data_IF_822393258066
#
_entry.id   IF_822393258066
#
_cell.length_a   1.000
_cell.length_b   1.000
_cell.length_c   1.000
_cell.angle_alpha   90.00
_cell.angle_beta   90.00
_cell.angle_gamma   90.00
#
_symmetry.space_group_name_H-M   'P 1'
#
loop_
_entity.id
_entity.type
_entity.pdbx_description
1 polymer ?
#
# COMPACT_ATOMS: atom_id res chain seq x y z
N UNK A 1 12.08 -0.86 2.50
CA UNK A 1 10.68 -1.22 1.45
C UNK A 1 10.60 -0.29 0.25
N UNK A 2 10.94 1.04 0.32
CA UNK A 2 11.56 1.73 -0.84
C UNK A 2 12.40 0.98 -1.87
N UNK A 3 13.34 0.62 -1.66
CA UNK A 3 14.23 -0.15 -2.60
C UNK A 3 13.19 -1.56 -2.85
N UNK A 4 12.43 -2.55 -1.69
CA UNK A 4 11.99 -3.48 -1.96
C UNK A 4 11.04 -3.79 -2.76
N UNK A 5 10.97 -4.57 -3.85
CA UNK A 5 9.97 -5.14 -5.12
C UNK A 5 8.95 -5.70 -4.01
N UNK A 6 7.52 -5.12 -4.21
CA UNK A 6 6.42 -5.51 -3.82
C UNK A 6 5.69 -6.18 -4.48
N UNK A 7 4.78 -7.45 -4.49
CA UNK A 7 3.57 -7.46 -5.32
C UNK A 7 2.61 -7.57 -5.32
N UNK A 8 2.06 -6.59 -5.95
CA UNK A 8 0.25 -5.80 -6.02
C UNK A 8 -0.62 -6.47 -6.72
N UNK A 9 -1.48 -7.29 -6.10
CA UNK A 9 -2.24 -8.16 -6.22
C UNK A 9 -3.05 -7.13 -7.72
N UNK A 10 -3.86 -7.40 -8.39
CA UNK A 10 -4.83 -6.72 -9.13
C UNK A 10 -6.05 -7.30 -9.15
N UNK A 11 -7.30 -6.40 -8.98
CA UNK A 11 -8.53 -6.54 -9.13
C UNK A 11 -8.65 -5.68 -10.23
N UNK A 12 -9.04 -6.72 -11.65
CA UNK A 12 -9.51 -6.61 -12.97
C UNK A 12 -7.83 -5.55 -13.55
N UNK A 13 -8.39 -4.19 -13.84
CA UNK A 13 -7.16 -3.53 -14.37
C UNK A 13 -6.57 -2.13 -13.44
N UNK A 14 -6.60 -2.71 -12.25
CA UNK A 14 -6.45 -2.25 -11.07
C UNK A 14 -5.72 -2.65 -10.19
N UNK A 15 -4.95 -1.78 -9.10
CA UNK A 15 -4.30 -2.60 -8.35
C UNK A 15 -5.08 -2.35 -6.85
N UNK A 16 -4.80 -3.67 -6.61
CA UNK A 16 -5.26 -4.30 -5.22
C UNK A 16 -6.08 -3.31 -4.06
N UNK A 17 -6.84 -2.47 -4.01
CA UNK A 17 -6.78 -1.09 -2.61
C UNK A 17 -7.92 -2.32 -1.50
N UNK A 18 -8.24 -1.33 -0.66
CA UNK A 18 -8.90 -1.57 0.78
C UNK A 18 -9.06 0.14 1.32
N UNK A 19 -10.34 0.28 1.71
CA UNK A 19 -10.36 1.92 2.56
C UNK A 19 -10.64 1.04 3.91
N UNK A 20 -9.43 2.06 4.64
CA UNK A 20 -10.34 1.87 6.25
C UNK A 20 -9.24 3.46 6.62
N UNK A 21 -9.91 4.10 7.65
CA UNK A 21 -9.58 5.31 8.50
C UNK A 21 -9.95 6.38 7.33
N UNK A 22 -10.40 6.38 6.56
CA UNK A 22 -10.71 7.36 5.16
C UNK A 22 -9.57 7.33 4.25
N UNK A 23 -8.66 6.63 4.58
CA UNK A 23 -7.51 6.03 3.64
C UNK A 23 -7.67 4.84 2.80
N UNK A 24 -7.30 5.22 1.68
CA UNK A 24 -7.19 4.60 0.88
C UNK A 24 -5.67 3.03 0.91
N UNK A 25 -5.76 1.79 0.98
CA UNK A 25 -4.79 1.06 1.23
C UNK A 25 -4.50 0.50 0.14
N UNK A 26 -3.41 0.41 -0.88
CA UNK A 26 -2.75 -0.61 -1.88
C UNK A 26 -1.86 -1.35 -0.54
N UNK A 27 -2.00 -2.29 -1.56
CA UNK A 27 -1.72 -3.95 -0.59
C UNK A 27 -0.40 -4.50 -1.37
N UNK A 28 0.66 -4.46 -0.77
CA UNK A 28 1.66 -4.83 -1.79
C UNK A 28 2.43 -6.04 -0.50
N UNK A 29 3.25 -6.82 -0.68
CA UNK A 29 3.31 -8.28 -0.80
C UNK A 29 5.04 -8.32 -1.20
N UNK A 30 5.98 -8.67 0.34
CA UNK A 30 7.29 -9.08 -0.23
C UNK A 30 7.71 -10.16 -0.68
N UNK A 31 6.75 -11.32 -1.15
CA UNK A 31 6.45 -12.72 -1.50
C UNK A 31 5.80 -13.14 -1.63
N UNK A 32 5.82 -14.03 -2.81
CA UNK A 32 4.45 -14.98 -3.66
C UNK A 32 4.15 -15.59 -2.24
N UNK A 33 4.53 -16.36 -1.14
CA UNK A 33 3.68 -16.80 0.55
C UNK A 33 2.96 -15.84 0.87
N UNK A 34 3.46 -14.57 0.83
CA UNK A 34 2.81 -13.52 1.48
C UNK A 34 1.27 -13.27 0.95
N UNK A 35 1.56 -13.39 -0.49
CA UNK A 35 0.31 -13.02 -1.70
C UNK A 35 -0.47 -14.33 -1.61
N UNK A 36 -0.18 -15.34 -1.53
CA UNK A 36 -0.74 -16.16 -1.71
C UNK A 36 -1.93 -16.85 -0.55
N UNK A 37 -1.08 -16.11 0.58
CA UNK A 37 -1.88 -16.02 1.98
C UNK A 37 -3.19 -15.47 1.92
N UNK A 38 -2.81 -14.09 1.62
CA UNK A 38 -4.12 -13.10 1.19
C UNK A 38 -5.14 -13.20 0.10
N UNK A 39 -4.84 -13.88 -0.51
CA UNK A 39 -5.54 -14.40 -1.96
C UNK A 39 -6.33 -15.42 -1.30
N UNK A 40 -5.70 -16.33 -1.20
CA UNK A 40 -6.83 -17.29 0.24
C UNK A 40 -7.38 -17.10 0.71
N UNK A 41 -7.61 -15.88 1.08
CA UNK A 41 -8.74 -15.41 2.52
C UNK A 41 -9.58 -14.20 1.37
N UNK A 42 -9.25 -13.94 0.50
CA UNK A 42 -10.48 -12.97 -0.70
C UNK A 42 -10.67 -13.28 -1.84
N UNK A 43 -10.10 -14.35 -2.46
CA UNK A 43 -11.00 -14.52 -3.33
C UNK A 43 -10.93 -16.12 -3.54
N UNK A 44 -12.64 -16.26 -3.71
CA UNK A 44 -12.77 -17.46 -3.51
C UNK A 44 -12.86 -18.33 -5.12
N UNK A 45 -12.35 -19.39 -4.32
CA UNK A 45 -11.45 -20.17 -5.72
C UNK A 45 -9.85 -20.33 -5.51
N UNK A 46 -9.32 -21.32 -6.00
CA UNK A 46 -7.77 -21.68 -6.27
C UNK A 46 -6.93 -20.63 -7.59
N UNK A 47 -7.91 -19.94 -8.05
CA UNK A 47 -7.30 -19.50 -9.39
C UNK A 47 -6.70 -18.06 -9.09
N UNK A 48 -5.27 -18.62 -9.86
CA UNK A 48 -4.22 -17.43 -9.65
C UNK A 48 -4.59 -15.80 -9.71
N UNK A 49 -4.14 -15.09 -8.39
CA UNK A 49 -4.49 -13.56 -9.13
C UNK A 49 -3.57 -13.08 -9.81
N UNK A 50 -3.51 -12.25 -10.82
CA UNK A 50 -2.53 -11.73 -11.41
C UNK A 50 -1.82 -10.84 -10.43
N UNK A 51 -0.42 -10.52 -10.68
CA UNK A 51 0.18 -9.28 -9.48
C UNK A 51 0.63 -8.11 -10.75
N UNK A 52 0.92 -6.65 -10.18
CA UNK A 52 2.58 -6.16 -10.41
C UNK A 52 3.43 -6.26 -9.55
N UNK A 53 4.35 -6.55 -10.18
CA UNK A 53 6.05 -6.67 -9.16
C UNK A 53 6.50 -4.82 -9.43
N UNK A 54 6.50 -4.29 -8.30
CA UNK A 54 7.04 -2.47 -8.33
C UNK A 54 7.81 -2.47 -7.02
N UNK A 55 8.56 -1.44 -7.35
CA UNK A 55 9.28 -1.16 -5.81
C UNK A 55 8.45 -0.10 -4.99
N UNK A 56 8.62 -0.26 -4.02
CA UNK A 56 8.28 0.51 -3.00
C UNK A 56 8.04 1.71 -2.72
N UNK A 57 9.17 2.26 -3.28
CA UNK A 57 9.08 4.31 -4.09
C UNK A 57 8.11 4.69 -5.00
N UNK A 58 7.92 3.39 -6.15
CA UNK A 58 7.35 3.54 -7.11
C UNK A 58 5.84 3.66 -6.47
N UNK A 59 5.52 3.10 -5.89
CA UNK A 59 3.51 3.07 -5.36
C UNK A 59 3.83 4.45 -4.38
N UNK A 60 4.91 4.67 -3.42
CA UNK A 60 4.64 6.05 -2.61
C UNK A 60 4.87 7.31 -3.36
N UNK A 61 5.50 6.98 -4.17
CA UNK A 61 5.70 8.12 -4.75
C UNK A 61 5.22 8.54 -6.37
N UNK A 62 4.50 7.40 -6.66
CA UNK A 62 3.76 7.92 -8.19
C UNK A 62 2.54 7.57 -8.40
N UNK A 63 2.29 5.93 -7.70
CA UNK A 63 0.98 5.41 -7.87
C UNK A 63 -0.14 6.09 -7.19
N UNK A 64 0.68 6.58 -5.55
CA UNK A 64 -0.06 6.84 -4.64
C UNK A 64 -0.88 8.07 -4.75
N UNK A 65 0.23 9.19 -5.24
CA UNK A 65 -0.20 10.43 -5.65
C UNK A 65 -1.08 10.58 -7.05
N UNK A 66 -1.22 9.46 -8.00
CA UNK A 66 -2.45 9.84 -9.39
C UNK A 66 -3.76 8.97 -8.31
N UNK A 67 -4.20 8.79 -7.26
CA UNK A 67 -4.94 8.26 -6.63
C UNK A 67 -5.82 9.30 -6.35
N UNK A 68 -5.29 10.65 -6.44
CA UNK A 68 -6.34 11.89 -6.57
C UNK A 68 -7.23 11.72 -4.89
N UNK A 69 -6.52 10.57 -4.07
CA UNK A 69 -7.21 10.68 -2.87
C UNK A 69 -6.29 10.64 -1.69
N UNK A 70 -6.24 10.39 -0.69
CA UNK A 70 -5.74 10.39 0.90
C UNK A 70 -5.11 8.61 0.73
N UNK A 71 -4.12 8.06 0.14
CA UNK A 71 -3.52 6.67 -0.04
C UNK A 71 -2.63 6.71 0.44
N UNK A 72 -2.42 5.33 1.25
CA UNK A 72 -1.36 4.75 1.81
C UNK A 72 -0.44 3.48 1.75
N UNK A 73 -0.03 2.32 1.62
CA UNK A 73 0.76 0.96 1.70
C UNK A 73 0.68 -0.01 2.85
N UNK A 74 -0.24 -1.30 2.54
CA UNK A 74 -0.06 -1.92 3.43
C UNK A 74 0.76 -2.73 2.46
N UNK A 75 1.59 -3.86 3.87
CA UNK A 75 2.44 -4.54 3.62
C UNK A 75 1.93 -5.58 4.45
N UNK A 76 1.74 -6.92 3.38
CA UNK A 76 1.81 -8.25 4.08
C UNK A 76 1.03 -8.42 5.45
N UNK A 77 -0.31 -7.59 5.17
CA UNK A 77 -1.38 -7.70 5.55
C UNK A 77 -2.04 -8.79 6.15
N UNK A 78 -1.99 -9.65 5.29
CA UNK A 78 -1.94 -11.24 5.62
C UNK A 78 -1.22 -12.09 6.25
N UNK A 79 0.01 -11.99 6.89
CA UNK A 79 0.94 -12.21 7.84
C UNK A 79 0.97 -11.89 9.16
N UNK A 80 0.97 -12.88 9.98
CA UNK A 80 0.58 -13.12 11.34
C UNK A 80 1.90 -11.93 11.84
N UNK A 81 1.79 -10.90 12.27
CA UNK A 81 2.71 -9.93 13.23
C UNK A 81 3.69 -9.30 12.17
N UNK A 82 3.57 -9.45 10.91
CA UNK A 82 4.02 -9.01 9.88
C UNK A 82 3.88 -8.28 9.38
N UNK A 83 2.31 -7.33 9.33
CA UNK A 83 1.94 -6.59 8.64
C UNK A 83 2.47 -5.08 9.02
N UNK A 84 2.98 -4.10 7.49
CA UNK A 84 3.30 -2.41 7.70
C UNK A 84 2.46 -1.81 7.17
N UNK A 85 2.48 -1.34 7.87
CA UNK A 85 1.89 0.23 7.39
C UNK A 85 2.63 1.34 6.98
N UNK A 86 2.45 2.14 5.50
CA UNK A 86 2.80 3.32 5.52
C UNK A 86 1.91 4.13 5.15
N UNK A 87 1.17 5.26 6.22
CA UNK A 87 0.40 6.03 6.08
C UNK A 87 0.43 7.00 4.97
N UNK A 88 0.15 7.83 4.54
CA UNK A 88 -0.09 9.04 3.16
C UNK A 88 0.22 10.32 4.28
N UNK A 89 1.50 10.37 4.95
CA UNK A 89 1.63 11.39 5.83
C UNK A 89 3.36 11.63 5.44
N UNK A 90 3.64 13.24 5.55
CA UNK A 90 4.92 13.66 4.82
C UNK A 90 5.96 12.77 5.34
N UNK A 91 6.99 12.27 4.39
CA UNK A 91 8.35 11.61 4.99
C UNK A 91 8.20 9.76 3.91
N UNK A 92 6.74 9.75 4.13
CA UNK A 92 6.15 8.95 3.50
C UNK A 92 5.80 8.58 2.12
N UNK A 93 5.04 9.89 1.78
CA UNK A 93 4.23 10.03 0.22
C UNK A 93 5.01 11.49 -0.19
N UNK A 94 4.94 11.99 -1.31
CA UNK A 94 5.05 13.30 -1.76
C UNK A 94 4.24 14.11 -1.26
N UNK A 95 4.40 15.24 -0.71
CA UNK A 95 3.71 16.34 0.27
C UNK A 95 2.46 16.64 -0.60
N UNK A 96 2.57 16.83 -2.07
CA UNK A 96 0.93 16.86 -2.36
C UNK A 96 -0.38 15.55 -2.39
N UNK A 97 0.53 14.71 -1.66
CA UNK A 97 -0.05 13.12 -1.29
C UNK A 97 -0.20 13.02 0.29
N UNK A 98 0.18 13.78 0.99
CA UNK A 98 0.25 13.88 2.52
C UNK A 98 -0.71 14.47 3.58
N UNK A 99 -1.77 13.64 4.12
CA UNK A 99 -3.22 14.32 4.57
C UNK A 99 -2.47 15.43 5.97
N UNK A 100 -1.13 15.26 6.37
CA UNK A 100 -0.62 15.75 7.40
C UNK A 100 0.35 17.01 6.97
N UNK A 101 0.33 17.14 5.35
CA UNK A 101 0.86 18.46 4.90
C UNK A 101 0.46 20.00 4.87
N UNK A 102 0.88 20.78 5.75
CA UNK A 102 0.19 22.07 6.71
C UNK A 102 0.43 21.97 7.78
N UNK A 103 0.15 20.83 8.70
CA UNK A 103 0.20 20.55 9.94
C UNK A 103 1.43 21.07 10.43
N UNK A 104 2.33 22.50 10.46
CA UNK A 104 4.07 22.59 11.28
C UNK A 104 3.82 22.07 12.41
N UNK A 105 5.36 21.49 12.58
CA UNK A 105 5.65 20.76 13.49
C UNK A 105 5.70 21.79 15.03
N UNK A 106 4.37 21.18 15.83
CA UNK A 106 4.57 22.14 16.61
C UNK A 106 5.56 22.00 17.17
N UNK A 107 6.59 23.34 17.55
CA UNK A 107 7.86 23.20 17.85
C UNK A 107 7.29 23.56 19.33
N UNK A 108 7.75 22.67 20.37
CA UNK A 108 7.07 22.54 22.26
C UNK A 108 8.89 23.32 22.02
N UNK A 109 8.99 24.19 22.61
CA UNK A 109 9.70 25.62 23.27
C UNK A 109 10.21 24.90 24.69
#
# INVERSE_FOLDING_TARGET
MRRTVLLVPMAGDRLWSARLGGVRWIHGFTDETALARFVRHHVPGDEPVAYAALLGARIVDEVVPALGEPAGLAVDVATEDGAMFFPPVVGIVPESAAVDAGEAPEVRA
#
